data_IF_689946741534
#
_entry.id   IF_689946741534
#
_cell.length_a   1.000
_cell.length_b   1.000
_cell.length_c   1.000
_cell.angle_alpha   90.00
_cell.angle_beta   90.00
_cell.angle_gamma   90.00
#
_symmetry.space_group_name_H-M   'P 1'
#
loop_
_entity.id
_entity.type
_entity.pdbx_description
1 polymer ?
#
# COMPACT_ATOMS: atom_id res chain seq x y z
N UNK A 1 -24.43 -5.93 -1.61
CA UNK A 1 -23.33 -4.82 -2.22
C UNK A 1 -22.67 -4.20 -0.95
N UNK A 2 -21.98 -4.63 -0.60
CA UNK A 2 -20.99 -4.43 0.64
C UNK A 2 -19.59 -4.13 0.34
N UNK A 3 -19.46 -3.77 -0.57
CA UNK A 3 -17.89 -3.23 -1.70
C UNK A 3 -17.86 -1.93 -1.19
N UNK A 4 -18.30 -0.70 -0.77
CA UNK A 4 -17.99 0.23 -0.68
C UNK A 4 -17.27 0.68 0.26
N UNK A 5 -16.90 -0.22 1.07
CA UNK A 5 -15.86 0.44 2.50
C UNK A 5 -14.65 -0.26 2.20
N UNK A 6 -14.48 -1.08 1.28
CA UNK A 6 -13.25 -1.39 0.52
C UNK A 6 -12.35 -0.58 0.26
N UNK A 7 -13.08 0.04 -0.50
CA UNK A 7 -12.67 1.12 -1.93
C UNK A 7 -12.11 2.18 -1.44
N UNK A 8 -12.92 2.58 -0.35
CA UNK A 8 -12.52 3.90 0.29
C UNK A 8 -11.46 3.85 0.59
N UNK A 9 -10.84 2.60 1.94
CA UNK A 9 -9.51 2.27 2.72
C UNK A 9 -8.75 2.17 1.48
N UNK A 10 -8.74 0.96 0.06
CA UNK A 10 -8.00 1.48 -1.25
C UNK A 10 -7.44 2.57 -1.40
N UNK A 11 -8.84 3.56 -1.65
CA UNK A 11 -8.70 5.03 -1.68
C UNK A 11 -7.62 6.22 -1.24
N UNK A 12 -7.99 5.76 0.68
CA UNK A 12 -7.18 6.35 1.89
C UNK A 12 -5.52 5.90 1.37
N UNK A 13 -5.22 4.59 1.01
CA UNK A 13 -4.00 4.04 0.91
C UNK A 13 -3.19 4.63 -0.32
N UNK A 14 -3.95 5.14 -1.38
CA UNK A 14 -3.53 5.97 -2.32
C UNK A 14 -3.15 6.96 -2.20
N UNK A 15 -4.24 8.11 -1.31
CA UNK A 15 -3.85 9.12 -1.15
C UNK A 15 -2.37 9.86 -0.48
N UNK A 16 -2.65 8.51 0.83
CA UNK A 16 -1.86 8.55 1.91
C UNK A 16 -0.16 8.05 1.69
N UNK A 17 -0.32 7.22 0.14
CA UNK A 17 1.16 6.59 -0.07
C UNK A 17 1.79 7.71 -1.07
N UNK A 18 0.67 8.24 -1.87
CA UNK A 18 1.20 9.97 -2.58
C UNK A 18 1.56 10.43 -1.91
N UNK A 19 0.68 11.45 -0.92
CA UNK A 19 1.23 12.15 -0.11
C UNK A 19 2.34 12.36 0.47
N UNK A 20 2.86 11.23 1.05
CA UNK A 20 3.99 10.59 1.89
C UNK A 20 5.17 10.73 0.57
N UNK A 21 5.20 10.08 -0.26
CA UNK A 21 6.04 10.23 -1.79
C UNK A 21 6.64 11.88 -2.10
N UNK A 22 5.70 12.76 -1.90
CA UNK A 22 5.95 14.10 -2.48
C UNK A 22 6.27 14.81 -1.32
N UNK A 23 5.85 14.76 0.25
CA UNK A 23 5.74 15.98 0.74
C UNK A 23 6.87 15.21 2.06
N UNK A 24 6.84 13.76 2.40
CA UNK A 24 7.56 13.55 3.78
C UNK A 24 9.35 13.26 3.40
N UNK A 25 10.31 13.58 3.88
CA UNK A 25 11.86 13.12 4.22
C UNK A 25 11.73 11.62 4.80
N UNK A 26 12.05 10.47 4.03
CA UNK A 26 12.60 9.24 4.74
C UNK A 26 13.51 9.16 5.30
N UNK A 27 14.35 9.93 4.94
CA UNK A 27 15.92 9.40 5.42
C UNK A 27 16.70 10.85 5.86
N UNK A 28 17.75 10.85 6.74
CA UNK A 28 18.31 12.23 7.55
C UNK A 28 19.68 11.74 7.23
N UNK A 29 20.62 12.97 7.08
CA UNK A 29 22.05 12.51 7.13
C UNK A 29 22.68 13.80 7.77
N UNK A 30 23.51 13.91 8.75
CA UNK A 30 24.20 14.75 9.14
C UNK A 30 23.30 16.68 8.75
N UNK A 31 22.25 16.69 9.36
CA UNK A 31 20.70 17.78 8.95
C UNK A 31 20.08 17.87 7.65
N UNK A 32 20.93 16.76 6.34
CA UNK A 32 20.22 17.22 5.25
C UNK A 32 19.22 15.78 5.13
N UNK A 33 18.09 16.11 4.36
CA UNK A 33 17.01 15.56 4.27
C UNK A 33 16.68 15.09 2.94
N UNK A 34 16.43 13.89 3.13
CA UNK A 34 16.42 12.96 1.74
C UNK A 34 15.15 12.38 1.43
N UNK A 35 14.16 12.87 0.81
CA UNK A 35 13.09 12.62 -0.34
C UNK A 35 12.69 11.39 -0.75
N UNK A 36 11.72 10.54 -0.98
CA UNK A 36 11.88 9.50 -2.01
C UNK A 36 12.44 9.56 -3.81
N UNK A 37 12.01 11.11 -3.93
CA UNK A 37 12.32 11.71 -4.85
C UNK A 37 14.02 11.30 -5.21
N UNK A 38 15.06 11.17 -4.32
CA UNK A 38 16.66 11.29 -4.35
C UNK A 38 16.65 9.64 -4.74
N UNK A 39 15.72 9.02 -4.49
CA UNK A 39 15.86 7.40 -4.58
C UNK A 39 15.32 6.96 -5.65
N UNK A 40 15.49 6.68 -7.49
CA UNK A 40 14.54 6.02 -8.16
C UNK A 40 14.34 5.00 -8.00
N UNK A 41 14.75 3.65 -8.07
CA UNK A 41 14.38 2.58 -7.45
C UNK A 41 13.58 2.46 -6.18
N UNK A 42 13.26 3.20 -5.28
CA UNK A 42 12.67 3.05 -4.13
C UNK A 42 11.29 4.03 -4.79
N UNK A 43 10.86 4.93 -5.19
CA UNK A 43 10.40 5.79 -6.29
C UNK A 43 9.25 4.40 -7.25
N UNK A 44 9.85 4.38 -8.26
CA UNK A 44 9.27 3.58 -9.13
C UNK A 44 8.64 2.00 -8.09
N UNK A 45 9.07 1.48 -6.71
CA UNK A 45 8.26 0.57 -6.29
C UNK A 45 7.08 0.99 -5.45
N UNK A 46 7.28 2.20 -5.19
CA UNK A 46 6.15 2.89 -4.52
C UNK A 46 4.80 3.39 -5.97
N UNK A 47 5.47 3.77 -6.46
CA UNK A 47 4.55 3.78 -7.79
C UNK A 47 3.73 3.00 -8.26
N UNK A 48 4.55 1.56 -8.11
CA UNK A 48 3.81 0.75 -8.96
C UNK A 48 3.01 -0.10 -7.92
N UNK A 49 3.16 0.07 -6.39
CA UNK A 49 2.25 0.12 -5.59
C UNK A 49 0.86 0.53 -5.69
N UNK A 50 0.77 1.69 -6.17
CA UNK A 50 -0.29 2.82 -6.25
C UNK A 50 -1.23 2.10 -7.66
N UNK A 51 -0.42 2.25 -8.66
CA UNK A 51 -1.14 1.86 -9.94
C UNK A 51 -1.56 0.03 -9.82
N UNK A 52 -0.74 -0.87 -8.87
CA UNK A 52 -1.79 -1.93 -8.60
C UNK A 52 -3.26 -1.65 -7.66
N UNK A 53 -2.42 -0.59 -7.00
CA UNK A 53 -3.61 -0.47 -5.50
C UNK A 53 -5.23 0.27 -6.25
N UNK A 54 -4.81 1.10 -7.71
CA UNK A 54 -6.04 1.64 -8.01
C UNK A 54 -6.78 0.77 -9.21
N UNK A 55 -5.61 -0.12 -9.72
CA UNK A 55 -6.02 -0.89 -11.18
C UNK A 55 -6.95 -1.70 -10.04
N UNK A 56 -6.50 -2.20 -8.59
CA UNK A 56 -7.64 -3.46 -8.22
C UNK A 56 -9.29 -2.61 -7.60
N UNK A 57 -9.05 -1.68 -7.85
CA UNK A 57 -10.18 -0.28 -7.15
C UNK A 57 -11.29 -1.36 -8.68
N UNK A 58 -11.01 -1.32 -9.74
CA UNK A 58 -11.45 -1.35 -11.33
C UNK A 58 -11.96 -2.77 -11.08
N UNK A 59 -11.27 -3.89 -10.41
CA UNK A 59 -11.22 -4.85 -10.68
C UNK A 59 -12.58 -5.61 -9.65
N UNK A 60 -13.75 -4.84 -9.31
CA UNK A 60 -14.18 -5.17 -7.93
C UNK A 60 -15.31 -6.33 -8.35
N UNK A 61 -15.76 -6.33 -10.04
CA UNK A 61 -16.37 -7.61 -10.37
C UNK A 61 -15.82 -9.35 -9.88
N UNK A 62 -14.89 -9.58 -9.63
CA UNK A 62 -13.48 -10.31 -9.43
C UNK A 62 -13.09 -9.94 -7.80
N UNK A 63 -13.81 -10.61 -7.38
CA UNK A 63 -13.53 -10.66 -5.92
C UNK A 63 -11.97 -11.16 -5.55
N UNK A 64 -12.11 -12.15 -6.05
CA UNK A 64 -10.38 -13.18 -5.81
C UNK A 64 -9.41 -12.45 -6.03
N UNK A 65 -9.47 -11.81 -7.41
CA UNK A 65 -8.97 -11.42 -8.33
C UNK A 65 -8.05 -9.55 -7.36
N UNK A 66 -9.70 -8.98 -7.33
CA UNK A 66 -9.01 -7.99 -6.09
C UNK A 66 -8.22 -8.05 -5.14
N UNK A 67 -8.41 -9.31 -4.49
CA UNK A 67 -8.12 -9.74 -2.99
C UNK A 67 -6.53 -9.61 -3.82
N UNK A 68 -5.91 -10.64 -4.75
CA UNK A 68 -4.46 -11.02 -4.92
C UNK A 68 -3.79 -9.71 -5.02
N UNK A 69 -4.93 -8.43 -6.46
CA UNK A 69 -4.32 -7.36 -6.49
C UNK A 69 -3.19 -6.71 -5.12
N UNK A 70 -4.64 -6.48 -4.25
CA UNK A 70 -4.48 -5.59 -2.99
C UNK A 70 -3.02 -6.02 -2.16
N UNK A 71 -3.28 -7.59 -2.12
CA UNK A 71 -2.03 -8.63 -1.41
C UNK A 71 -0.77 -8.28 -2.28
N UNK A 72 -1.18 -8.08 -3.14
CA UNK A 72 0.58 -7.35 -4.55
C UNK A 72 0.75 -5.95 -3.84
N UNK A 73 0.07 -5.63 -3.77
CA UNK A 73 0.29 -3.95 -3.66
C UNK A 73 1.01 -3.85 -2.17
N UNK A 74 0.25 -4.53 -1.18
CA UNK A 74 1.06 -4.70 -0.23
C UNK A 74 2.58 -5.52 0.37
N UNK A 75 2.60 -6.49 -0.20
CA UNK A 75 3.92 -6.68 -0.84
C UNK A 75 4.65 -5.85 -0.96
N UNK A 76 4.48 -5.50 -2.08
CA UNK A 76 5.32 -4.22 -2.75
C UNK A 76 6.02 -3.08 -2.25
N UNK A 77 4.89 -2.73 -1.10
CA UNK A 77 5.42 -1.38 0.28
C UNK A 77 5.95 -2.40 0.89
N UNK A 78 5.71 -3.33 1.21
CA UNK A 78 6.99 -4.39 2.51
C UNK A 78 8.02 -4.32 1.84
N UNK A 79 7.76 -4.82 0.34
CA UNK A 79 9.65 -4.80 -0.19
C UNK A 79 10.37 -3.56 -0.30
N UNK A 80 9.68 -2.35 -0.29
CA UNK A 80 10.12 -0.99 -0.62
C UNK A 80 10.53 -0.37 1.15
N UNK A 81 10.22 -0.83 2.03
CA UNK A 81 10.53 -0.73 3.28
C UNK A 81 11.75 -1.41 3.65
N UNK A 82 11.62 -2.86 3.17
CA UNK A 82 12.59 -3.62 3.98
C UNK A 82 14.00 -3.10 2.74
N UNK A 83 14.05 -2.57 1.69
CA UNK A 83 15.23 -2.03 0.56
C UNK A 83 15.44 -0.78 1.38
N UNK A 84 14.74 0.43 1.94
CA UNK A 84 15.04 1.24 2.24
C UNK A 84 15.76 0.69 3.56
N UNK A 85 15.44 0.25 4.02
CA UNK A 85 15.92 -0.46 5.22
C UNK A 85 18.03 -1.30 5.34
N UNK A 86 17.87 -2.29 4.50
CA UNK A 86 18.72 -3.17 4.03
C UNK A 86 19.80 -2.24 2.65
N UNK A 87 19.22 -0.85 2.00
CA UNK A 87 20.32 -0.46 1.23
C UNK A 87 21.15 1.08 1.96
N UNK A 88 20.01 1.69 3.20
CA UNK A 88 20.09 3.12 3.07
C UNK A 88 20.48 2.83 4.93
N UNK A 89 20.06 1.97 5.63
CA UNK A 89 20.58 2.71 7.03
C UNK A 89 21.73 2.57 7.31
N UNK A 90 22.87 1.94 6.94
CA UNK A 90 24.24 1.91 7.03
C UNK A 90 24.40 3.82 7.18
N UNK A 91 23.81 4.53 6.21
CA UNK A 91 24.19 5.82 6.00
C UNK A 91 23.90 6.95 6.44
N UNK A 92 22.38 6.71 6.12
CA UNK A 92 21.28 7.23 6.36
C UNK A 92 20.20 6.89 8.17
N UNK A 93 19.71 7.70 8.63
CA UNK A 93 18.98 7.16 9.92
C UNK A 93 17.44 7.51 9.28
N UNK A 94 16.46 6.60 9.80
CA UNK A 94 15.23 6.88 9.18
C UNK A 94 14.50 7.72 10.12
N UNK A 95 13.47 8.76 8.84
CA UNK A 95 12.86 9.83 9.30
C UNK A 95 11.40 9.48 9.33
N UNK A 96 11.14 10.53 9.93
CA UNK A 96 9.07 10.12 10.03
C UNK A 96 8.50 9.94 8.93
N UNK A 97 9.11 9.96 7.61
CA UNK A 97 8.35 9.67 6.57
C UNK A 97 8.23 7.99 6.30
N UNK A 98 9.23 7.75 6.71
CA UNK A 98 9.43 5.91 6.51
C UNK A 98 8.99 5.72 7.83
N UNK A 99 8.21 5.53 9.02
CA UNK A 99 7.51 5.21 9.59
C UNK A 99 6.16 5.77 9.29
N UNK A 100 5.42 6.74 8.15
CA UNK A 100 4.64 6.99 7.88
C UNK A 100 4.16 5.83 6.55
N UNK A 101 4.86 5.26 6.04
CA UNK A 101 4.75 4.25 5.03
C UNK A 101 3.89 3.03 5.73
N UNK A 102 3.86 2.79 6.95
CA UNK A 102 2.60 1.92 7.59
C UNK A 102 1.57 2.15 7.40
N UNK A 103 1.31 3.77 7.46
CA UNK A 103 -0.47 4.14 7.25
C UNK A 103 -0.79 3.64 5.91
N UNK A 104 -0.05 3.68 4.86
CA UNK A 104 -0.96 2.80 3.49
C UNK A 104 -0.59 1.48 3.60
N UNK A 105 0.03 1.22 4.14
CA UNK A 105 -0.28 -0.65 4.79
C UNK A 105 -1.34 -1.05 5.26
N UNK A 106 -1.35 -0.36 6.50
CA UNK A 106 -2.26 -0.70 7.06
C UNK A 106 -3.97 -0.18 6.74
N UNK A 107 -3.90 0.55 5.61
CA UNK A 107 -5.23 0.35 4.65
C UNK A 107 -5.18 -0.76 4.05
N UNK A 108 -4.51 -1.59 3.44
CA UNK A 108 -4.68 -2.24 2.21
C UNK A 108 -4.64 -3.64 3.28
N UNK A 109 -4.06 -3.97 4.50
CA UNK A 109 -4.43 -4.74 5.56
C UNK A 109 -6.04 -5.16 5.77
N UNK A 110 -6.37 -3.56 6.19
CA UNK A 110 -8.06 -3.12 6.36
C UNK A 110 -8.57 -4.10 5.38
N UNK A 111 -8.32 -2.99 3.94
CA UNK A 111 -9.03 -3.76 2.55
C UNK A 111 -9.15 -4.95 1.93
N UNK A 112 -7.87 -5.85 2.52
CA UNK A 112 -7.83 -7.16 2.15
C UNK A 112 -8.72 -7.89 3.25
N UNK A 113 -8.71 -7.16 4.29
CA UNK A 113 -9.90 -7.83 5.38
C UNK A 113 -11.26 -8.00 5.25
N UNK A 114 -11.85 -6.77 4.46
CA UNK A 114 -13.07 -6.48 4.47
C UNK A 114 -13.43 -7.65 2.63
N UNK A 115 -12.24 -7.87 2.27
CA UNK A 115 -12.82 -8.34 0.81
C UNK A 115 -13.12 -9.47 0.97
N UNK A 116 -11.92 -10.46 2.03
CA UNK A 116 -12.52 -11.61 3.06
C UNK A 116 -13.42 -11.81 3.17
N UNK A 117 -14.22 -10.90 3.73
CA UNK A 117 -15.30 -10.90 4.71
C UNK A 117 -16.09 -11.28 3.62
N UNK A 118 -16.31 -10.28 3.08
CA UNK A 118 -17.18 -10.33 1.15
C UNK A 118 -17.18 -11.39 0.71
N UNK A 119 -16.09 -11.97 0.38
CA UNK A 119 -16.27 -13.76 -0.41
C UNK A 119 -16.94 -14.60 0.29
N UNK A 120 -16.43 -14.28 1.82
CA UNK A 120 -17.55 -15.63 2.31
C UNK A 120 -18.62 -15.26 2.56
N UNK A 121 -19.03 -14.03 2.72
CA UNK A 121 -20.80 -13.81 2.63
C UNK A 121 -21.21 -14.56 1.26
N UNK A 122 -20.38 -14.47 0.22
CA UNK A 122 -21.18 -14.77 -1.16
C UNK A 122 -21.10 -15.94 -1.37
N UNK A 123 -19.93 -17.01 -0.61
CA UNK A 123 -19.96 -18.25 -0.58
C UNK A 123 -21.08 -18.76 0.21
N UNK A 124 -21.32 -18.09 1.50
CA UNK A 124 -22.07 -18.84 2.06
C UNK A 124 -24.01 -18.97 1.66
N UNK A 125 -24.15 -17.55 1.29
CA UNK A 125 -25.46 -17.46 0.56
C UNK A 125 -25.42 -18.16 -0.95
N UNK A 126 -24.57 -18.25 -1.84
CA UNK A 126 -24.28 -19.70 -2.81
C UNK A 126 -24.74 -21.12 -2.25
N UNK A 127 -24.19 -21.41 -0.89
CA UNK A 127 -24.42 -22.92 -0.53
C UNK A 127 -26.35 -22.83 0.31
N UNK A 128 -26.72 -22.06 0.18
CA UNK A 128 -28.26 -22.36 0.80
C UNK A 128 -28.89 -22.70 -0.66
N UNK A 129 -28.70 -22.62 -1.90
CA UNK A 129 -29.19 -22.38 -2.99
C UNK A 129 -29.07 -23.96 -3.38
#
# INVERSE_FOLDING_TARGET
MIQRFQTLFMSFSIISLVVIIVNFPILINNTDKYYIENFPLIKYIMLASVFLTTYSIFQYKKLKRQRLLVSFSRLIITIGIILIVVLYKKDYDLELGFYLLLIPFIFLLISDFLIKKDQKLIKSADRIR
#
